data_IF_225173208252
#
_entry.id   IF_225173208252
#
_cell.length_a   1.000
_cell.length_b   1.000
_cell.length_c   1.000
_cell.angle_alpha   90.00
_cell.angle_beta   90.00
_cell.angle_gamma   90.00
#
_symmetry.space_group_name_H-M   'P 1'
#
loop_
_entity.id
_entity.type
_entity.pdbx_description
1 polymer ?
#
# COMPACT_ATOMS: atom_id res chain seq x y z
N UNK A 1 30.13 -16.56 -49.62
CA UNK A 1 30.53 -16.81 -48.11
C UNK A 1 30.08 -18.40 -48.10
N UNK A 2 30.57 -19.40 -47.76
CA UNK A 2 30.32 -20.42 -47.61
C UNK A 2 29.38 -20.96 -46.61
N UNK A 3 27.94 -22.00 -46.51
CA UNK A 3 27.10 -22.46 -45.80
C UNK A 3 27.63 -22.34 -44.26
N UNK A 4 28.71 -22.75 -44.22
CA UNK A 4 29.11 -23.11 -43.11
C UNK A 4 29.31 -21.08 -42.43
N UNK A 5 29.28 -20.56 -43.05
CA UNK A 5 29.39 -18.93 -42.33
C UNK A 5 28.00 -18.57 -42.19
N UNK A 6 26.99 -19.05 -42.72
CA UNK A 6 25.34 -18.30 -42.34
C UNK A 6 25.38 -19.22 -41.15
N UNK A 7 25.35 -20.36 -41.03
CA UNK A 7 25.06 -21.10 -39.58
C UNK A 7 25.75 -20.49 -38.31
N UNK A 8 27.24 -20.32 -38.39
CA UNK A 8 27.64 -19.04 -37.37
C UNK A 8 27.15 -18.24 -36.95
N UNK A 9 27.02 -17.23 -38.17
CA UNK A 9 26.17 -15.79 -37.81
C UNK A 9 24.76 -16.11 -37.25
N UNK A 10 23.77 -17.00 -37.97
CA UNK A 10 22.96 -17.64 -36.83
C UNK A 10 23.01 -17.86 -35.57
N UNK A 11 23.85 -18.58 -35.30
CA UNK A 11 23.76 -18.91 -33.65
C UNK A 11 24.96 -18.14 -33.11
N UNK A 12 25.36 -16.93 -33.70
CA UNK A 12 25.95 -15.48 -32.88
C UNK A 12 24.60 -15.08 -32.61
N UNK A 13 23.58 -14.69 -33.31
CA UNK A 13 22.35 -13.94 -33.12
C UNK A 13 21.67 -14.31 -32.16
N UNK A 14 21.23 -15.68 -32.46
CA UNK A 14 19.91 -16.55 -31.16
C UNK A 14 20.77 -16.61 -30.06
N UNK A 15 22.22 -16.40 -29.74
CA UNK A 15 23.21 -16.40 -28.52
C UNK A 15 22.85 -14.78 -28.09
N UNK A 16 22.81 -14.23 -29.26
CA UNK A 16 22.34 -12.72 -28.50
C UNK A 16 21.47 -12.33 -28.13
N UNK A 17 20.14 -12.81 -28.73
CA UNK A 17 19.18 -12.54 -27.99
C UNK A 17 18.92 -13.35 -26.96
N UNK A 18 19.01 -14.96 -27.00
CA UNK A 18 18.72 -15.58 -25.89
C UNK A 18 19.49 -14.80 -24.57
N UNK A 19 20.81 -14.13 -24.51
CA UNK A 19 21.75 -13.71 -23.76
C UNK A 19 20.86 -12.07 -23.13
N UNK A 20 20.17 -11.75 -24.40
CA UNK A 20 19.37 -10.00 -23.75
C UNK A 20 18.11 -10.57 -22.91
N UNK A 21 17.39 -11.43 -23.22
CA UNK A 21 16.06 -11.78 -22.62
C UNK A 21 16.84 -12.18 -21.45
N UNK A 22 17.72 -13.26 -21.36
CA UNK A 22 18.30 -13.70 -19.36
C UNK A 22 18.44 -12.18 -19.03
N UNK A 23 20.02 -11.38 -19.45
CA UNK A 23 20.08 -9.86 -18.98
C UNK A 23 18.58 -9.14 -18.51
N UNK A 24 17.83 -9.26 -19.51
CA UNK A 24 16.36 -7.62 -19.36
C UNK A 24 15.68 -8.75 -17.98
N UNK A 25 15.65 -10.34 -17.65
CA UNK A 25 14.72 -10.85 -16.79
C UNK A 25 15.31 -10.64 -15.02
N UNK A 26 16.76 -9.98 -14.80
CA UNK A 26 17.13 -9.80 -13.47
C UNK A 26 16.25 -8.66 -12.74
N UNK A 27 15.23 -8.61 -12.19
CA UNK A 27 14.48 -7.53 -11.63
C UNK A 27 15.83 -7.22 -10.19
N UNK A 28 16.12 -6.21 -10.11
CA UNK A 28 17.38 -5.81 -9.34
C UNK A 28 16.77 -5.79 -7.84
N UNK A 29 16.42 -6.89 -7.03
CA UNK A 29 15.78 -6.93 -5.63
C UNK A 29 16.80 -5.81 -4.49
N UNK A 30 16.14 -4.76 -4.13
CA UNK A 30 16.52 -4.02 -3.26
C UNK A 30 16.81 -4.05 -1.45
N UNK A 31 17.37 -4.43 -1.15
CA UNK A 31 17.86 -4.81 0.29
C UNK A 31 18.27 -3.26 1.12
N UNK A 32 17.46 -2.85 2.04
CA UNK A 32 17.71 -1.79 3.11
C UNK A 32 17.41 -1.95 4.27
N UNK A 33 17.84 -1.18 5.67
CA UNK A 33 17.39 -0.89 6.63
C UNK A 33 16.49 0.12 7.10
N UNK A 34 15.05 0.19 7.17
CA UNK A 34 14.42 1.11 7.92
C UNK A 34 14.46 1.35 9.13
N UNK A 35 14.37 2.73 9.86
CA UNK A 35 14.63 2.86 11.37
C UNK A 35 12.65 4.12 11.71
N UNK A 36 12.52 3.27 12.24
CA UNK A 36 11.20 4.53 12.78
C UNK A 36 11.91 5.50 14.17
N UNK A 37 12.82 5.41 14.48
CA UNK A 37 13.36 5.56 15.88
C UNK A 37 13.26 4.77 17.04
N UNK A 38 12.40 3.46 17.09
CA UNK A 38 11.58 2.64 18.25
C UNK A 38 12.57 1.21 17.63
N UNK A 39 12.60 0.84 16.60
CA UNK A 39 12.79 -0.11 16.13
C UNK A 39 13.99 -0.30 14.38
N UNK A 40 14.19 -1.30 14.11
CA UNK A 40 14.77 -1.43 12.58
C UNK A 40 14.18 -2.54 12.00
N UNK A 41 13.92 -2.65 10.53
CA UNK A 41 13.34 -3.15 9.78
C UNK A 41 13.85 -3.40 8.68
N UNK A 42 14.05 -4.86 8.32
CA UNK A 42 14.60 -4.80 6.58
C UNK A 42 14.15 -5.24 5.66
N UNK A 43 14.12 -3.94 4.86
CA UNK A 43 12.80 -4.03 3.44
C UNK A 43 13.46 -4.38 2.49
N UNK A 44 13.26 -5.42 2.05
CA UNK A 44 13.29 -6.31 0.76
C UNK A 44 12.20 -5.70 -0.58
N UNK A 45 12.36 -4.53 -1.31
CA UNK A 45 11.89 -3.88 -2.73
C UNK A 45 12.46 -4.83 -3.61
N UNK A 46 10.79 -6.07 -4.23
CA UNK A 46 11.28 -6.52 -5.07
C UNK A 46 10.43 -6.26 -6.80
N UNK A 47 9.73 -5.43 -6.78
CA UNK A 47 9.25 -4.91 -8.10
C UNK A 47 8.78 -3.03 -7.54
N UNK A 48 8.32 -2.35 -8.54
CA UNK A 48 7.68 -1.19 -8.44
C UNK A 48 6.20 -1.49 -7.87
N UNK A 49 6.24 -2.39 -7.66
CA UNK A 49 4.58 -2.89 -6.97
C UNK A 49 4.61 -3.37 -5.75
N UNK A 50 5.88 -4.61 -5.35
CA UNK A 50 5.98 -5.11 -4.17
C UNK A 50 7.06 -5.07 -3.36
N UNK A 51 7.18 -4.62 -2.10
CA UNK A 51 7.62 -4.73 -1.16
C UNK A 51 7.28 -5.52 0.42
N UNK A 52 8.46 -6.64 0.44
CA UNK A 52 8.50 -6.87 1.72
C UNK A 52 8.95 -6.34 2.86
N UNK A 53 8.25 -6.34 3.99
CA UNK A 53 8.51 -6.42 5.75
C UNK A 53 8.54 -7.52 6.11
N UNK A 54 9.84 -8.03 6.76
CA UNK A 54 9.20 -9.23 7.46
C UNK A 54 9.24 -8.95 9.20
N UNK A 55 8.48 -9.44 9.99
CA UNK A 55 7.38 -9.23 11.28
C UNK A 55 7.63 -10.76 11.98
N UNK A 56 7.65 -11.07 13.27
CA UNK A 56 8.14 -11.72 14.03
C UNK A 56 6.38 -11.15 15.47
N UNK A 57 5.62 -12.60 15.19
CA UNK A 57 4.58 -12.43 16.44
C UNK A 57 5.50 -12.70 17.70
N UNK A 58 4.98 -12.50 18.77
CA UNK A 58 5.57 -12.13 20.17
C UNK A 58 6.69 -13.36 20.63
N UNK A 59 5.88 -14.48 20.60
CA UNK A 59 6.70 -15.57 20.80
C UNK A 59 6.64 -16.99 19.72
N UNK A 60 6.29 -16.73 18.76
CA UNK A 60 6.61 -17.40 17.74
C UNK A 60 7.64 -17.28 16.64
N UNK A 61 8.93 -18.18 16.44
CA UNK A 61 9.62 -18.32 15.77
C UNK A 61 9.55 -17.83 13.93
N UNK A 62 8.41 -18.20 14.14
CA UNK A 62 8.60 -18.16 12.48
C UNK A 62 8.41 -17.08 12.11
N UNK A 63 9.05 -16.83 11.12
CA UNK A 63 9.08 -14.91 10.03
C UNK A 63 7.68 -14.72 9.52
N UNK A 64 7.29 -13.66 9.43
CA UNK A 64 5.99 -13.34 8.47
C UNK A 64 6.47 -12.12 7.74
N UNK A 65 5.86 -11.98 6.83
CA UNK A 65 5.93 -11.15 5.73
C UNK A 65 4.58 -10.20 5.59
N UNK A 66 4.34 -9.14 5.98
CA UNK A 66 3.91 -7.99 4.89
C UNK A 66 3.90 -7.68 3.66
N UNK A 67 3.45 -7.41 3.12
CA UNK A 67 3.83 -6.97 1.71
C UNK A 67 2.46 -5.45 0.26
N UNK A 68 3.38 -4.88 0.63
CA UNK A 68 2.51 -3.39 0.46
C UNK A 68 3.60 -3.12 -1.07
N UNK A 69 2.77 -2.03 -1.59
CA UNK A 69 3.32 -1.54 -2.79
C UNK A 69 4.35 -0.61 -2.83
N UNK A 70 4.46 0.40 -1.71
CA UNK A 70 5.49 1.29 -1.56
C UNK A 70 6.32 1.02 -0.28
N UNK A 71 7.70 1.39 -0.84
CA UNK A 71 8.50 1.42 0.32
C UNK A 71 8.45 2.32 1.26
N UNK A 72 8.79 2.24 3.31
CA UNK A 72 8.79 3.13 3.99
C UNK A 72 9.85 4.26 3.55
N UNK A 73 10.86 4.40 2.75
CA UNK A 73 11.34 5.34 2.26
C UNK A 73 11.05 6.68 1.31
N UNK A 74 10.21 5.87 0.33
CA UNK A 74 9.53 6.43 -0.67
C UNK A 74 8.44 7.45 -0.09
N UNK A 75 7.71 7.32 0.99
CA UNK A 75 7.02 7.49 1.48
C UNK A 75 6.97 9.09 2.71
N UNK A 76 8.37 9.20 2.72
CA UNK A 76 8.75 10.32 3.95
C UNK A 76 8.30 11.51 3.88
N UNK A 77 7.94 11.76 3.00
CA UNK A 77 7.71 13.15 1.89
C UNK A 77 5.90 13.34 2.35
N UNK A 78 5.31 12.11 2.09
CA UNK A 78 3.84 12.39 2.29
C UNK A 78 3.36 13.02 3.96
N UNK A 79 2.72 14.46 4.37
CA UNK A 79 2.44 14.42 5.29
C UNK A 79 1.79 14.01 6.50
N UNK A 80 1.67 13.66 7.22
CA UNK A 80 0.80 12.82 8.12
C UNK A 80 0.72 13.85 9.78
N UNK A 81 -0.96 13.82 9.85
CA UNK A 81 -1.07 14.62 11.06
C UNK A 81 -1.86 14.14 12.04
N UNK A 82 -1.91 13.72 13.15
CA UNK A 82 -2.43 13.28 14.16
C UNK A 82 -2.11 11.74 14.63
N UNK A 83 -3.11 11.26 15.89
CA UNK A 83 -3.02 10.32 16.44
C UNK A 83 -4.09 8.87 16.14
N UNK A 84 -3.53 8.70 14.94
CA UNK A 84 -4.11 7.88 14.37
C UNK A 84 -4.20 6.05 14.51
N UNK A 85 -3.32 5.53 15.19
CA UNK A 85 -3.24 4.01 15.13
C UNK A 85 -3.70 4.03 16.64
N UNK A 86 -3.99 4.67 17.89
CA UNK A 86 -4.36 4.38 18.95
C UNK A 86 -6.17 4.50 18.50
N UNK A 87 -6.62 4.87 17.67
CA UNK A 87 -8.54 4.96 17.12
C UNK A 87 -8.71 3.24 16.91
N UNK A 88 -8.65 3.02 16.00
CA UNK A 88 -8.56 1.68 15.41
C UNK A 88 -8.73 0.15 15.93
N UNK A 89 -7.57 0.66 16.90
CA UNK A 89 -7.57 -0.52 18.34
C UNK A 89 -8.51 -0.97 19.36
N UNK A 90 -9.45 0.20 19.13
CA UNK A 90 -10.80 -0.02 20.33
C UNK A 90 -12.19 0.07 19.17
N UNK A 91 -11.68 0.18 17.82
CA UNK A 91 -12.84 0.07 16.98
C UNK A 91 -13.46 -1.40 16.96
N UNK A 92 -15.30 -1.35 17.03
CA UNK A 92 -15.84 -2.45 16.51
C UNK A 92 -15.46 -2.71 15.05
N UNK A 93 -15.45 -1.79 14.42
CA UNK A 93 -15.26 -1.81 12.86
C UNK A 93 -14.60 -0.60 12.05
N UNK A 94 -14.07 -1.16 11.21
CA UNK A 94 -13.75 0.17 10.14
C UNK A 94 -14.26 0.37 8.65
N UNK A 95 -14.78 1.80 8.44
CA UNK A 95 -15.16 2.05 7.13
C UNK A 95 -14.68 2.83 6.04
N UNK A 96 -14.29 2.36 5.34
CA UNK A 96 -13.53 2.73 3.88
C UNK A 96 -14.55 3.32 2.90
N UNK A 97 -14.49 4.79 2.86
CA UNK A 97 -15.58 5.64 2.29
C UNK A 97 -14.46 6.09 0.96
N UNK A 98 -15.34 6.28 -0.15
CA UNK A 98 -14.90 6.63 -1.30
C UNK A 98 -15.34 7.80 -1.77
N UNK A 99 -14.93 8.26 -2.55
CA UNK A 99 -16.08 9.92 -3.04
C UNK A 99 -16.16 8.94 -4.55
N UNK A 100 -17.62 8.58 -4.80
CA UNK A 100 -17.95 7.89 -6.48
C UNK A 100 -17.98 9.12 -7.66
N UNK A 101 -17.86 10.04 -6.88
CA UNK A 101 -18.19 11.58 -8.22
C UNK A 101 -16.88 11.94 -8.57
N UNK A 102 -15.49 11.82 -8.15
CA UNK A 102 -14.06 12.04 -8.73
C UNK A 102 -13.85 11.45 -10.08
N UNK A 103 -14.29 10.61 -10.57
CA UNK A 103 -14.09 9.50 -11.61
C UNK A 103 -12.68 8.52 -11.04
N UNK A 104 -12.71 8.36 -10.04
CA UNK A 104 -12.27 7.09 -9.33
C UNK A 104 -12.09 5.79 -10.43
N UNK A 105 -11.15 5.71 -11.05
CA UNK A 105 -10.85 4.47 -11.17
C UNK A 105 -10.50 3.03 -10.47
N UNK A 106 -9.71 1.60 -11.31
CA UNK A 106 -9.40 0.49 -10.28
C UNK A 106 -8.66 1.03 -9.02
N UNK A 107 -7.57 1.89 -8.95
CA UNK A 107 -6.18 2.28 -8.38
C UNK A 107 -6.65 2.61 -7.05
N UNK A 108 -7.87 3.69 -6.77
CA UNK A 108 -8.47 3.97 -5.70
C UNK A 108 -8.91 2.52 -4.62
N UNK A 109 -9.48 1.71 -5.00
CA UNK A 109 -9.91 0.30 -5.50
C UNK A 109 -8.62 -0.78 -4.69
N UNK A 110 -7.86 -0.38 -4.95
CA UNK A 110 -5.93 -0.97 -4.69
C UNK A 110 -5.97 0.17 -3.53
N UNK A 111 -5.91 1.37 -3.37
CA UNK A 111 -5.67 1.77 -1.82
C UNK A 111 -6.65 1.33 -0.82
N UNK A 112 -7.77 1.15 -0.92
CA UNK A 112 -8.78 0.64 -0.48
C UNK A 112 -7.96 -1.18 0.22
N UNK A 113 -7.81 -1.43 -0.71
CA UNK A 113 -7.08 -2.91 0.16
C UNK A 113 -5.82 -2.71 0.55
N UNK A 114 -4.74 -2.20 0.39
CA UNK A 114 -3.43 -2.12 1.09
C UNK A 114 -3.97 -1.72 2.44
N UNK A 115 -5.35 -1.14 2.90
CA UNK A 115 -5.85 -0.87 4.29
C UNK A 115 -6.19 -1.74 4.67
N UNK A 116 -7.11 -2.58 3.66
CA UNK A 116 -7.96 -4.07 4.51
C UNK A 116 -6.97 -4.98 4.88
N UNK A 117 -5.62 -5.04 4.04
CA UNK A 117 -4.92 -5.87 4.16
C UNK A 117 -4.13 -5.98 5.49
N UNK A 118 -4.09 -4.72 6.30
CA UNK A 118 -3.79 -4.67 7.47
C UNK A 118 -4.63 -4.69 8.55
N UNK A 119 -5.70 -3.79 8.49
CA UNK A 119 -7.02 -3.78 9.36
C UNK A 119 -7.78 -5.04 9.33
N UNK A 120 -7.67 -5.81 8.62
CA UNK A 120 -8.60 -7.06 8.23
C UNK A 120 -8.04 -8.05 8.77
N UNK A 121 -6.81 -8.30 9.08
CA UNK A 121 -5.77 -9.06 8.79
C UNK A 121 -6.00 -10.20 10.40
N UNK A 122 -6.53 -11.04 10.72
CA UNK A 122 -6.60 -12.22 11.59
C UNK A 122 -5.06 -11.89 12.41
N UNK A 123 -3.57 -11.61 11.66
CA UNK A 123 -2.76 -11.82 13.16
C UNK A 123 -1.95 -10.57 13.28
N UNK A 124 -2.60 -9.45 12.68
CA UNK A 124 -2.94 -8.12 12.74
C UNK A 124 -3.88 -7.31 13.71
N UNK A 125 -4.87 -6.26 12.82
CA UNK A 125 -5.22 -6.03 13.87
C UNK A 125 -7.07 -6.22 13.65
N UNK A 126 -7.21 -7.60 13.00
CA UNK A 126 -8.68 -8.48 13.24
C UNK A 126 -9.06 -7.65 13.01
N UNK A 127 -9.84 -6.73 12.69
CA UNK A 127 -10.99 -5.69 12.39
C UNK A 127 -11.97 -5.78 11.31
N UNK A 128 -13.14 -6.52 11.66
CA UNK A 128 -14.24 -5.33 10.15
C UNK A 128 -14.49 -4.26 9.33
N UNK A 129 -13.78 -4.46 8.56
CA UNK A 129 -13.91 -3.51 7.38
C UNK A 129 -14.81 -3.77 6.56
N UNK A 130 -15.16 -2.83 5.88
CA UNK A 130 -16.43 -2.81 4.89
C UNK A 130 -15.94 -1.41 4.30
N UNK A 131 -16.28 -1.55 2.41
CA UNK A 131 -16.12 -0.48 1.58
C UNK A 131 -17.73 0.28 1.48
N UNK A 132 -17.63 1.71 1.35
CA UNK A 132 -18.76 2.27 0.73
C UNK A 132 -18.89 3.68 0.44
N UNK A 133 -19.42 4.19 0.44
CA UNK A 133 -19.58 5.71 -0.56
C UNK A 133 -19.83 6.41 0.48
N UNK A 134 -19.24 7.93 -0.30
CA UNK A 134 -19.41 9.19 0.55
C UNK A 134 -20.67 10.05 -0.07
N UNK A 135 -21.08 9.68 -1.35
CA UNK A 135 -22.12 10.26 -1.72
C UNK A 135 -23.14 9.02 -2.38
N UNK A 136 -24.76 9.57 -2.67
CA UNK A 136 -25.49 8.69 -3.00
C UNK A 136 -25.44 7.89 -4.72
N UNK A 137 -25.21 6.72 -4.54
CA UNK A 137 -24.45 6.08 -5.44
C UNK A 137 -25.11 4.73 -5.57
N UNK A 138 -25.91 4.62 -6.88
CA UNK A 138 -26.73 3.25 -6.80
C UNK A 138 -27.21 3.20 -5.55
N UNK A 139 -27.38 1.50 -5.30
CA UNK A 139 -28.24 1.20 -4.06
C UNK A 139 -26.89 1.01 -2.43
N UNK A 140 -26.17 1.83 -2.53
CA UNK A 140 -25.12 1.69 -1.88
C UNK A 140 -25.66 2.69 -0.54
N UNK A 141 -24.99 2.34 0.96
CA UNK A 141 -24.76 2.91 1.97
C UNK A 141 -24.05 4.12 1.97
N UNK A 142 -24.69 5.62 2.19
CA UNK A 142 -23.94 6.65 2.07
C UNK A 142 -23.25 6.84 3.93
N UNK A 143 -22.07 6.10 3.97
CA UNK A 143 -20.91 6.76 4.81
C UNK A 143 -19.84 7.84 4.66
N UNK A 144 -20.40 8.99 5.55
CA UNK A 144 -18.90 10.19 5.54
C UNK A 144 -18.34 10.23 6.75
N UNK A 145 -17.72 11.34 7.10
CA UNK A 145 -16.81 11.33 8.01
C UNK A 145 -17.95 11.98 9.49
N UNK A 146 -18.98 12.41 8.71
CA UNK A 146 -20.08 13.03 10.45
C UNK A 146 -20.88 11.46 11.01
N UNK A 147 -20.88 10.42 10.22
CA UNK A 147 -20.97 9.40 10.75
C UNK A 147 -20.27 8.55 11.53
N UNK A 148 -18.75 8.95 11.85
CA UNK A 148 -17.78 8.42 12.24
C UNK A 148 -17.92 8.65 13.98
N UNK A 149 -17.68 7.94 14.57
CA UNK A 149 -17.59 7.91 16.12
C UNK A 149 -16.67 6.63 16.91
N UNK A 150 -16.62 6.67 18.04
CA UNK A 150 -15.66 5.62 19.05
C UNK A 150 -16.07 4.28 18.74
N UNK A 151 -17.00 4.17 18.12
CA UNK A 151 -17.21 2.40 17.90
C UNK A 151 -16.73 2.16 16.55
N UNK A 152 -17.11 3.41 15.66
CA UNK A 152 -16.84 3.01 13.71
C UNK A 152 -15.99 4.68 13.42
N UNK A 153 -14.42 3.61 13.10
CA UNK A 153 -13.63 5.07 12.28
C UNK A 153 -13.93 5.12 11.19
N UNK A 154 -13.73 6.09 10.37
CA UNK A 154 -14.36 6.41 8.89
C UNK A 154 -13.05 6.51 8.51
N UNK A 155 -12.60 5.61 7.53
CA UNK A 155 -11.21 6.14 6.65
C UNK A 155 -11.77 6.75 5.05
N UNK A 156 -11.50 8.24 4.93
CA UNK A 156 -12.27 8.52 3.91
C UNK A 156 -10.79 9.15 2.65
N UNK A 157 -11.46 8.22 1.57
CA UNK A 157 -9.88 8.17 0.95
C UNK A 157 -10.90 9.29 -0.41
N UNK A 158 -10.16 10.14 -0.58
CA UNK A 158 -10.28 11.02 -1.80
C UNK A 158 -9.17 12.03 -2.37
N UNK A 159 -9.92 12.68 -3.60
CA UNK A 159 -8.53 13.53 -4.36
C UNK A 159 -8.73 14.85 -4.15
N UNK A 160 -7.48 15.52 -3.63
CA UNK A 160 -7.49 17.27 -3.78
C UNK A 160 -6.20 17.52 -4.29
N UNK A 161 -5.92 18.71 -3.43
CA UNK A 161 -4.20 19.60 -4.03
C UNK A 161 -3.89 18.98 -3.51
N UNK A 162 -3.55 18.16 -2.73
CA UNK A 162 -2.10 17.88 -2.39
C UNK A 162 -2.38 16.67 -1.73
N UNK A 163 -1.28 15.77 -1.64
CA UNK A 163 -1.42 14.57 -0.95
C UNK A 163 -0.83 14.19 0.72
N UNK A 164 -1.72 13.93 1.64
CA UNK A 164 -1.70 13.86 2.75
C UNK A 164 -2.50 12.79 3.59
N UNK A 165 -1.97 12.48 4.99
CA UNK A 165 -2.69 11.38 5.88
C UNK A 165 -3.21 12.69 7.13
N UNK A 166 -4.35 12.66 7.18
CA UNK A 166 -5.10 13.03 8.61
C UNK A 166 -6.06 13.08 9.46
N UNK A 167 -6.31 13.44 10.94
CA UNK A 167 -7.05 13.43 11.61
C UNK A 167 -8.19 14.12 11.33
N UNK A 168 -9.35 13.84 11.19
CA UNK A 168 -10.32 15.17 11.39
C UNK A 168 -11.50 14.51 12.62
N UNK A 169 -11.75 14.87 13.33
CA UNK A 169 -12.78 14.03 14.56
C UNK A 169 -12.79 12.50 14.54
N UNK A 170 -13.73 11.69 14.81
CA UNK A 170 -13.62 10.12 14.29
C UNK A 170 -12.89 9.36 12.73
N UNK A 171 -12.84 10.44 12.40
CA UNK A 171 -12.40 10.29 10.56
C UNK A 171 -10.98 10.13 10.39
N UNK A 172 -10.68 9.41 9.22
CA UNK A 172 -9.17 9.55 8.72
C UNK A 172 -8.85 9.99 7.44
N UNK A 173 -8.69 11.07 7.21
CA UNK A 173 -8.86 11.35 5.46
C UNK A 173 -7.74 10.71 4.97
N UNK A 174 -7.67 10.46 3.99
CA UNK A 174 -6.24 9.74 2.83
C UNK A 174 -6.84 10.54 1.84
N UNK A 175 -5.82 12.14 1.83
CA UNK A 175 -5.92 12.63 0.50
C UNK A 175 -5.03 12.82 -0.35
N UNK A 176 -5.06 12.50 -1.96
CA UNK A 176 -4.33 12.24 -2.54
C UNK A 176 -4.33 13.38 -3.99
N UNK A 177 -3.12 14.05 -4.92
CA UNK A 177 -3.63 14.54 -5.84
C UNK A 177 -3.87 13.96 -7.11
N UNK A 178 -3.63 12.36 -7.25
CA UNK A 178 -3.95 11.57 -8.25
C UNK A 178 -4.03 10.08 -7.67
N UNK A 179 -4.78 8.87 -7.98
CA UNK A 179 -5.03 7.88 -7.89
C UNK A 179 -3.60 7.17 -7.41
N UNK A 180 -2.40 7.61 -8.29
CA UNK A 180 -1.30 6.81 -7.94
C UNK A 180 -0.81 7.12 -6.50
N UNK A 181 -0.91 8.52 -5.96
CA UNK A 181 -0.47 9.04 -4.80
C UNK A 181 -1.43 8.43 -3.56
N UNK A 182 -2.56 8.33 -4.04
CA UNK A 182 -3.34 7.99 -3.32
C UNK A 182 -3.15 6.41 -2.98
N UNK A 183 -2.72 5.50 -3.55
CA UNK A 183 -1.95 4.43 -3.25
C UNK A 183 -1.12 4.59 -2.27
N UNK A 184 0.24 5.77 -2.44
CA UNK A 184 1.62 5.57 -1.66
C UNK A 184 0.99 6.27 -0.23
N UNK A 185 0.13 7.70 0.09
CA UNK A 185 -0.91 7.43 1.31
C UNK A 185 -1.52 6.69 1.73
N UNK A 186 -2.23 5.59 1.49
CA UNK A 186 -2.80 4.82 1.99
C UNK A 186 -1.47 3.40 2.59
N UNK A 187 -0.28 3.45 1.44
CA UNK A 187 0.33 2.72 2.32
C UNK A 187 1.08 3.42 3.26
N UNK A 188 1.31 4.99 3.29
CA UNK A 188 1.89 5.16 4.22
C UNK A 188 1.30 5.34 5.82
N UNK A 189 -0.06 5.66 5.39
CA UNK A 189 -1.44 4.88 6.63
C UNK A 189 -0.86 3.57 6.93
N UNK A 190 -0.93 2.27 6.19
CA UNK A 190 -0.71 1.15 6.93
C UNK A 190 0.34 0.87 7.38
N UNK A 191 1.48 1.72 6.80
CA UNK A 191 2.98 1.13 7.88
C UNK A 191 2.64 2.27 9.13
N UNK A 192 1.77 3.45 9.44
CA UNK A 192 2.06 4.02 10.18
C UNK A 192 1.01 3.15 11.59
N UNK A 193 0.13 2.15 10.49
CA UNK A 193 -0.50 1.12 11.44
C UNK A 193 0.25 0.29 12.11
N UNK A 194 1.15 -0.68 11.44
CA UNK A 194 1.92 -1.34 11.52
C UNK A 194 3.26 -0.57 12.65
N UNK A 195 3.21 0.70 12.82
CA UNK A 195 4.16 1.23 13.42
C UNK A 195 5.65 1.34 13.05
N UNK A 196 5.36 0.68 11.78
CA UNK A 196 6.88 0.75 10.76
C UNK A 196 7.29 2.64 10.53
N UNK A 197 5.85 3.09 10.08
CA UNK A 197 6.63 4.42 9.66
C UNK A 197 5.70 5.50 11.15
N UNK A 198 6.50 6.37 11.57
CA UNK A 198 5.44 7.93 12.58
C UNK A 198 4.97 8.48 12.03
#
# INVERSE_FOLDING_TARGET
>A
MNKISYIIIGAIITLAIIASVIYTSEEKETFYQYSNGLSTFDITILSDTETKIPFYLEDDPQEYYFSIRNDPKSLEDIPFYGNLANRIINDEAVVITIDPTQDLEGKTVVAAYELINVLGNELLYNKIVYTTVSEPYEDKTVVTCDNANDANTVIFLTLGEETQVYAYEYCIVVMATDEDELIRAADRLALHFLGIMP
#
